data_IF_115008917802
#
_entry.id   IF_115008917802
#
_cell.length_a   1.000
_cell.length_b   1.000
_cell.length_c   1.000
_cell.angle_alpha   90.00
_cell.angle_beta   90.00
_cell.angle_gamma   90.00
#
_symmetry.space_group_name_H-M   'P 1'
#
loop_
_entity.id
_entity.type
_entity.pdbx_description
1 polymer ?
#
# COMPACT_ATOMS: atom_id res chain seq x y z
N UNK A 1 -14.40 19.69 27.83
CA UNK A 1 -13.12 20.75 28.39
C UNK A 1 -13.12 21.64 29.42
N UNK A 2 -12.82 22.16 30.46
CA UNK A 2 -12.27 23.27 30.78
C UNK A 2 -11.51 23.96 29.65
N UNK A 3 -11.68 25.40 29.62
CA UNK A 3 -10.76 26.38 28.32
C UNK A 3 -10.24 27.39 29.55
N UNK A 4 -9.40 27.51 29.20
CA UNK A 4 -8.48 28.49 29.80
C UNK A 4 -7.71 29.66 28.26
N UNK A 5 -8.35 31.14 28.95
CA UNK A 5 -7.78 32.20 27.83
C UNK A 5 -6.42 32.67 28.17
N UNK A 6 -5.67 33.01 26.74
CA UNK A 6 -4.07 33.41 26.98
C UNK A 6 -4.03 34.28 25.76
N UNK A 7 -3.27 34.62 26.15
CA UNK A 7 -3.05 36.08 24.90
C UNK A 7 -1.63 36.07 24.45
N UNK A 8 -1.58 36.23 23.30
CA UNK A 8 0.09 35.65 22.71
C UNK A 8 0.11 37.39 21.69
N UNK A 9 0.96 38.01 21.48
CA UNK A 9 1.24 38.67 20.41
C UNK A 9 1.88 37.82 19.29
N UNK A 10 0.98 38.00 17.81
CA UNK A 10 2.18 37.21 17.26
C UNK A 10 1.88 38.62 15.67
N UNK A 11 3.11 38.13 15.01
CA UNK A 11 3.17 38.80 13.52
C UNK A 11 2.24 38.51 13.19
N UNK A 12 2.01 40.31 12.20
CA UNK A 12 0.36 39.99 11.33
C UNK A 12 0.75 38.83 9.66
N UNK A 13 2.12 38.71 9.67
CA UNK A 13 1.97 37.61 8.30
C UNK A 13 1.46 36.28 9.14
N UNK A 14 2.04 35.75 10.10
CA UNK A 14 1.14 34.60 10.92
C UNK A 14 0.04 34.68 11.19
N UNK A 15 -0.65 35.82 11.35
CA UNK A 15 -2.33 36.02 11.52
C UNK A 15 -2.72 35.78 10.44
N UNK A 16 -2.27 36.28 8.69
CA UNK A 16 -2.76 35.80 7.43
C UNK A 16 -2.39 34.55 7.16
N UNK A 17 -1.38 33.68 7.67
CA UNK A 17 -0.78 32.43 7.20
C UNK A 17 -2.20 31.08 7.79
N UNK A 18 -2.59 31.64 9.13
CA UNK A 18 -4.02 31.34 10.28
C UNK A 18 -4.52 31.35 8.85
N UNK A 19 -5.26 32.62 8.41
CA UNK A 19 -6.67 32.89 8.20
C UNK A 19 -6.81 31.85 6.64
N UNK A 20 -5.20 31.64 6.09
CA UNK A 20 -5.42 31.30 4.47
C UNK A 20 -5.30 30.19 5.00
N UNK A 21 -5.26 29.46 5.69
CA UNK A 21 -5.32 28.30 5.56
C UNK A 21 -6.28 27.26 6.27
N UNK A 22 -7.15 28.10 7.04
CA UNK A 22 -8.13 27.51 7.70
C UNK A 22 -8.95 26.79 7.29
N UNK A 23 -9.71 26.88 5.94
CA UNK A 23 -10.32 26.07 5.16
C UNK A 23 -9.53 24.73 5.23
N UNK A 24 -8.59 25.18 4.47
CA UNK A 24 -7.38 23.63 3.79
C UNK A 24 -7.36 22.99 5.33
N UNK A 25 -6.98 22.86 6.36
CA UNK A 25 -6.94 22.56 7.97
C UNK A 25 -7.95 22.00 8.49
N UNK A 26 -9.24 22.07 7.79
CA UNK A 26 -10.73 21.59 8.28
C UNK A 26 -10.83 22.15 10.03
N UNK A 27 -10.44 23.33 10.15
CA UNK A 27 -10.34 24.56 10.90
C UNK A 27 -11.56 25.53 11.14
N UNK A 28 -12.66 25.51 11.91
CA UNK A 28 -14.14 26.04 12.32
C UNK A 28 -14.16 27.62 12.77
N UNK A 29 -12.22 27.48 13.07
CA UNK A 29 -12.46 28.98 14.04
C UNK A 29 -10.55 28.88 14.19
N UNK A 30 -9.97 30.00 14.32
CA UNK A 30 -8.41 30.64 14.77
C UNK A 30 -8.27 29.95 16.11
N UNK A 31 -8.93 29.85 16.76
CA UNK A 31 -8.38 28.91 17.68
C UNK A 31 -8.25 27.73 17.67
N UNK A 32 -9.64 27.25 17.11
CA UNK A 32 -9.40 25.17 16.52
C UNK A 32 -8.13 25.40 16.05
N UNK A 33 -7.64 25.87 14.95
CA UNK A 33 -6.29 25.82 14.30
C UNK A 33 -5.10 26.16 15.28
N UNK A 34 -5.09 26.96 15.63
CA UNK A 34 -3.99 27.42 17.41
C UNK A 34 -3.94 25.84 17.67
N UNK A 35 -4.78 25.71 18.27
CA UNK A 35 -5.29 24.28 19.05
C UNK A 35 -4.44 23.21 18.30
N UNK A 36 -5.08 22.73 17.19
CA UNK A 36 -4.45 21.64 16.48
C UNK A 36 -3.06 22.03 15.97
N UNK A 37 -2.06 22.93 15.80
CA UNK A 37 -0.98 23.28 15.71
C UNK A 37 0.16 23.51 17.22
N UNK A 38 -0.70 23.54 18.15
CA UNK A 38 -0.04 23.32 19.73
C UNK A 38 0.21 21.84 19.37
N UNK A 39 -1.07 21.57 19.53
CA UNK A 39 -0.94 19.37 19.79
C UNK A 39 0.35 18.94 18.76
N UNK A 40 0.06 19.36 17.80
CA UNK A 40 1.28 18.78 16.30
C UNK A 40 2.87 19.57 16.77
N UNK A 41 2.80 20.40 17.17
CA UNK A 41 4.00 20.83 17.79
C UNK A 41 4.85 20.33 19.16
N UNK A 42 4.07 20.37 19.75
CA UNK A 42 4.27 19.18 21.15
C UNK A 42 4.28 17.71 20.97
N UNK A 43 3.87 17.27 19.87
CA UNK A 43 3.78 15.97 19.78
C UNK A 43 5.49 15.85 18.73
N UNK A 44 5.56 17.03 17.85
CA UNK A 44 6.91 17.03 17.70
C UNK A 44 7.64 17.15 18.03
N UNK A 45 7.77 18.16 19.40
CA UNK A 45 9.00 17.59 20.43
C UNK A 45 8.99 16.68 21.32
N UNK A 46 7.81 16.28 21.37
CA UNK A 46 8.22 14.60 22.05
C UNK A 46 8.35 13.82 21.19
N UNK A 47 8.07 14.00 19.61
CA UNK A 47 9.24 12.93 18.96
C UNK A 47 10.57 13.02 18.63
N UNK A 48 11.11 14.49 18.57
CA UNK A 48 12.29 15.21 19.18
C UNK A 48 13.25 14.08 20.32
N UNK A 49 12.53 13.89 21.09
CA UNK A 49 13.20 12.95 22.16
C UNK A 49 13.13 11.37 21.89
N UNK A 50 12.06 11.17 21.47
CA UNK A 50 12.01 9.79 20.82
C UNK A 50 12.49 9.18 19.57
N UNK A 51 13.64 8.97 19.33
CA UNK A 51 14.43 8.57 17.74
C UNK A 51 13.63 8.02 17.04
N UNK A 52 12.17 6.90 17.10
CA UNK A 52 11.48 7.07 15.97
C UNK A 52 10.04 7.16 16.40
N UNK A 53 8.97 7.84 15.71
CA UNK A 53 7.73 7.00 15.14
C UNK A 53 7.10 8.08 14.05
N UNK A 54 6.86 7.61 12.84
CA UNK A 54 5.99 8.36 11.96
C UNK A 54 4.79 9.13 12.79
N UNK A 55 4.35 10.14 12.14
CA UNK A 55 3.09 10.53 12.91
C UNK A 55 2.10 9.51 13.04
N UNK A 56 1.36 9.79 13.69
CA UNK A 56 -0.01 8.79 13.22
C UNK A 56 -0.94 8.92 12.21
N UNK A 57 -1.31 10.46 11.53
CA UNK A 57 -1.62 10.53 10.53
C UNK A 57 -1.43 10.30 9.57
N UNK A 58 0.17 10.32 9.31
CA UNK A 58 0.51 9.82 8.42
C UNK A 58 1.00 7.96 7.94
N UNK A 59 1.25 7.14 9.42
CA UNK A 59 0.68 5.66 9.48
C UNK A 59 -0.43 5.62 8.99
N UNK A 60 -1.24 5.75 9.69
CA UNK A 60 -3.04 5.12 9.37
C UNK A 60 -2.78 6.20 6.84
N UNK A 61 -2.13 6.95 6.79
CA UNK A 61 -2.51 7.21 5.27
C UNK A 61 -1.42 6.21 4.17
N UNK A 62 -0.43 5.61 5.06
CA UNK A 62 0.33 4.67 4.66
C UNK A 62 -0.51 3.34 4.91
N UNK A 63 -1.08 2.98 5.93
CA UNK A 63 -1.57 1.47 6.40
C UNK A 63 -2.78 1.64 5.08
N UNK A 64 -3.69 2.57 5.16
CA UNK A 64 -4.60 2.55 3.92
C UNK A 64 -4.05 2.78 2.50
N UNK A 65 -2.96 3.04 2.36
CA UNK A 65 -2.40 3.27 0.97
C UNK A 65 -1.75 1.46 0.55
N UNK A 66 -1.30 0.54 1.50
CA UNK A 66 -1.04 -0.60 1.59
C UNK A 66 -2.47 -1.14 1.39
N UNK A 67 -2.85 -1.22 2.28
CA UNK A 67 -4.98 -1.53 1.90
C UNK A 67 -4.97 -1.92 0.69
N UNK A 68 -5.21 -0.90 0.58
CA UNK A 68 -5.96 -0.12 -1.11
C UNK A 68 -4.98 -0.85 -1.83
N UNK A 69 -3.55 -0.94 -2.15
CA UNK A 69 -3.06 -1.53 -3.04
C UNK A 69 -2.94 -3.09 -2.95
N UNK A 70 -3.49 -3.92 -1.96
CA UNK A 70 -3.26 -5.19 -1.67
C UNK A 70 -4.87 -5.82 -2.10
N UNK A 71 -5.79 -4.74 -1.81
CA UNK A 71 -7.12 -5.28 -2.29
C UNK A 71 -6.87 -5.13 -3.52
N UNK A 72 -6.26 -3.91 -4.50
CA UNK A 72 -6.51 -4.28 -6.18
C UNK A 72 -5.70 -5.20 -6.74
N UNK A 73 -4.60 -5.92 -5.71
CA UNK A 73 -3.80 -6.70 -6.56
C UNK A 73 -4.27 -7.88 -6.47
N UNK A 74 -4.98 -7.98 -5.28
CA UNK A 74 -5.36 -9.72 -4.93
C UNK A 74 -6.87 -9.74 -5.60
N UNK A 75 -7.67 -8.69 -6.26
CA UNK A 75 -8.64 -8.62 -6.90
C UNK A 75 -8.44 -8.85 -8.67
N UNK A 76 -7.23 -8.64 -8.73
CA UNK A 76 -6.31 -8.98 -10.40
C UNK A 76 -6.03 -10.15 -9.94
N UNK A 77 -4.97 -10.54 -9.24
CA UNK A 77 -4.73 -11.87 -8.93
C UNK A 77 -5.87 -12.66 -9.10
N UNK A 78 -7.01 -12.48 -8.41
CA UNK A 78 -8.17 -13.42 -8.34
C UNK A 78 -8.71 -14.09 -10.07
N UNK A 79 -9.01 -12.71 -10.54
CA UNK A 79 -9.06 -12.67 -11.47
C UNK A 79 -8.35 -12.94 -12.85
N UNK A 80 -6.78 -13.21 -12.82
CA UNK A 80 -6.03 -14.37 -13.28
C UNK A 80 -5.53 -15.08 -13.08
N UNK A 81 -6.33 -15.60 -11.93
CA UNK A 81 -6.46 -17.70 -11.87
C UNK A 81 -7.51 -17.97 -12.44
N UNK A 82 -8.89 -17.40 -12.34
CA UNK A 82 -9.89 -17.88 -13.10
C UNK A 82 -9.77 -18.02 -14.44
N UNK A 83 -9.10 -16.77 -14.84
CA UNK A 83 -9.04 -17.29 -16.62
C UNK A 83 -7.82 -18.38 -16.69
N UNK A 84 -6.51 -18.42 -15.46
CA UNK A 84 -5.74 -19.27 -15.87
C UNK A 84 -6.28 -20.64 -15.62
N UNK A 85 -7.16 -21.05 -15.00
CA UNK A 85 -8.20 -21.86 -14.79
C UNK A 85 -8.78 -22.55 -15.93
N UNK A 86 -9.80 -21.45 -16.47
CA UNK A 86 -10.45 -21.43 -17.60
C UNK A 86 -9.38 -22.01 -18.89
N UNK A 87 -8.38 -21.60 -19.08
CA UNK A 87 -6.89 -21.64 -20.43
C UNK A 87 -6.53 -23.10 -19.42
N UNK A 88 -6.44 -23.49 -18.83
CA UNK A 88 -5.85 -24.62 -18.21
C UNK A 88 -6.81 -25.81 -18.56
N UNK A 89 -8.34 -25.62 -18.27
CA UNK A 89 -9.20 -26.79 -18.64
C UNK A 89 -9.71 -26.75 -20.39
N UNK A 90 -9.45 -25.43 -20.71
CA UNK A 90 -9.52 -25.55 -22.41
C UNK A 90 -8.44 -26.41 -22.98
N UNK A 91 -6.83 -25.97 -22.59
CA UNK A 91 -6.49 -26.61 -23.34
C UNK A 91 -6.19 -28.31 -22.98
N UNK A 92 -6.64 -28.97 -21.32
CA UNK A 92 -6.68 -30.01 -20.89
C UNK A 92 -7.53 -30.70 -22.16
N UNK A 93 -8.43 -30.20 -22.13
CA UNK A 93 -9.52 -30.47 -23.23
C UNK A 93 -9.21 -31.13 -24.37
N UNK A 94 -8.71 -30.05 -25.05
CA UNK A 94 -7.90 -30.20 -26.76
C UNK A 94 -7.13 -30.78 -26.67
N UNK A 95 -5.68 -31.12 -26.03
CA UNK A 95 -5.10 -31.95 -25.87
C UNK A 95 -5.07 -33.28 -25.52
N UNK A 96 -6.80 -33.47 -25.09
CA UNK A 96 -7.61 -34.65 -24.27
C UNK A 96 -6.18 -35.18 -22.86
N UNK A 97 -5.30 -34.28 -22.28
CA UNK A 97 -4.81 -34.65 -20.65
C UNK A 97 -5.53 -35.43 -19.88
N UNK A 98 -5.10 -36.13 -19.28
CA UNK A 98 -5.70 -36.98 -18.53
C UNK A 98 -5.10 -36.19 -16.96
N UNK A 99 -6.03 -36.46 -15.77
CA UNK A 99 -5.03 -36.09 -14.33
C UNK A 99 -3.42 -36.17 -14.18
N UNK A 100 -3.05 -37.10 -14.59
CA UNK A 100 -1.95 -37.88 -14.21
C UNK A 100 -1.22 -36.91 -15.29
N UNK A 101 -1.59 -36.43 -16.26
CA UNK A 101 -1.02 -35.45 -16.93
C UNK A 101 -0.32 -34.18 -16.54
N UNK A 102 -1.52 -33.87 -15.87
CA UNK A 102 -1.87 -32.60 -15.68
C UNK A 102 -0.58 -32.56 -14.16
N UNK A 103 -1.01 -33.56 -13.29
CA UNK A 103 0.12 -33.92 -12.45
C UNK A 103 1.23 -33.62 -12.29
N UNK A 104 1.64 -34.19 -13.50
CA UNK A 104 3.29 -34.62 -14.06
C UNK A 104 3.92 -33.25 -14.51
N UNK A 105 2.51 -32.19 -15.38
CA UNK A 105 2.79 -31.31 -15.75
C UNK A 105 3.09 -29.86 -14.23
N UNK A 106 2.60 -30.14 -13.76
CA UNK A 106 2.27 -29.56 -11.71
C UNK A 106 4.02 -29.46 -11.44
N UNK A 107 4.23 -30.58 -11.37
CA UNK A 107 5.72 -30.76 -10.72
C UNK A 107 6.97 -30.91 -11.51
N UNK A 108 6.36 -30.34 -13.01
CA UNK A 108 7.68 -30.29 -13.62
C UNK A 108 7.60 -28.55 -13.15
N UNK A 109 6.27 -27.64 -13.79
CA UNK A 109 6.41 -26.07 -13.31
C UNK A 109 6.90 -26.06 -11.71
N UNK A 110 6.50 -26.40 -10.78
CA UNK A 110 7.22 -26.38 -9.60
C UNK A 110 8.59 -26.48 -9.67
N UNK A 111 8.74 -27.44 -10.28
CA UNK A 111 10.57 -27.75 -9.74
C UNK A 111 11.20 -26.19 -10.96
N UNK A 112 10.71 -26.41 -11.84
CA UNK A 112 11.63 -25.27 -13.01
C UNK A 112 11.59 -23.75 -12.21
N UNK A 113 10.25 -23.74 -11.15
CA UNK A 113 10.01 -22.15 -10.43
C UNK A 113 11.16 -22.05 -9.67
N UNK A 114 10.97 -23.36 -8.73
CA UNK A 114 12.00 -23.67 -7.56
C UNK A 114 13.14 -22.99 -8.23
N UNK A 115 13.59 -23.86 -8.85
CA UNK A 115 14.69 -23.79 -9.61
C UNK A 115 15.31 -22.50 -9.94
N UNK A 116 14.57 -21.90 -10.33
CA UNK A 116 14.68 -20.53 -11.12
C UNK A 116 14.78 -19.37 -10.31
N UNK A 117 14.28 -19.97 -8.42
CA UNK A 117 13.51 -18.50 -7.64
C UNK A 117 12.78 -18.01 -7.96
N UNK A 118 11.76 -18.98 -8.82
CA UNK A 118 10.60 -17.38 -9.66
C UNK A 118 10.81 -16.85 -10.60
N UNK A 119 12.21 -16.48 -11.05
CA UNK A 119 12.73 -15.42 -11.74
C UNK A 119 12.99 -16.42 -13.04
N UNK A 120 11.76 -16.26 -13.83
CA UNK A 120 12.18 -17.00 -15.57
C UNK A 120 12.15 -16.23 -16.38
N UNK A 121 13.25 -16.55 -16.86
CA UNK A 121 13.95 -15.88 -18.17
C UNK A 121 13.68 -16.84 -19.49
N UNK A 122 12.20 -16.07 -20.40
CA UNK A 122 11.74 -16.62 -20.92
C UNK A 122 12.40 -17.15 -22.65
N UNK A 123 13.71 -16.61 -22.31
CA UNK A 123 14.98 -17.34 -23.46
C UNK A 123 15.59 -18.46 -22.84
N UNK A 124 15.94 -18.24 -21.36
CA UNK A 124 16.23 -19.81 -21.06
C UNK A 124 15.59 -21.06 -21.32
N UNK A 125 13.96 -20.86 -20.88
CA UNK A 125 12.92 -21.84 -20.84
C UNK A 125 12.81 -22.23 -22.41
N UNK A 126 13.29 -21.84 -23.43
CA UNK A 126 13.30 -21.93 -24.74
C UNK A 126 14.25 -22.54 -25.54
N UNK A 127 15.18 -22.31 -24.61
CA UNK A 127 16.33 -23.12 -24.88
C UNK A 127 16.64 -24.58 -24.56
N UNK A 128 16.09 -24.72 -23.66
CA UNK A 128 15.91 -25.85 -22.79
C UNK A 128 15.47 -27.35 -23.29
N UNK A 129 14.21 -26.65 -24.18
CA UNK A 129 13.26 -27.27 -25.04
C UNK A 129 13.49 -28.17 -26.58
N UNK A 130 14.55 -27.61 -26.98
CA UNK A 130 14.85 -27.41 -27.92
C UNK A 130 16.30 -28.41 -28.58
N UNK A 131 17.12 -28.94 -27.16
CA UNK A 131 18.13 -29.85 -27.45
C UNK A 131 17.88 -30.96 -26.61
#
# INVERSE_FOLDING_TARGET
>A
MPKQKFSYLLPTEVDEMISSNLIAADCRSKNEFVEQAIRFYCEYLSLENSKTIIPVHLQNAIDHAVTLSERRTSKVLFKQSVALAMLTEALTNYLSYDRGDINILEQTAFDKVRKYNGMLDMKEIFIENYN
#
